data_IF_309633127468
#
_entry.id   IF_309633127468
#
_cell.length_a   1.000
_cell.length_b   1.000
_cell.length_c   1.000
_cell.angle_alpha   90.00
_cell.angle_beta   90.00
_cell.angle_gamma   90.00
#
_symmetry.space_group_name_H-M   'P 1'
#
loop_
_entity.id
_entity.type
_entity.pdbx_description
1 polymer ?
#
# COMPACT_ATOMS: atom_id res chain seq x y z
N UNK A 1 26.47 -26.89 3.11
CA UNK A 1 25.40 -26.37 4.48
C UNK A 1 23.93 -27.00 3.94
N UNK A 2 23.00 -27.92 5.06
CA UNK A 2 22.19 -28.37 5.24
C UNK A 2 20.90 -26.87 5.86
N UNK A 3 19.75 -26.53 4.87
CA UNK A 3 18.87 -25.06 5.11
C UNK A 3 18.03 -26.50 5.15
N UNK A 4 16.94 -25.50 6.42
CA UNK A 4 15.72 -25.76 7.00
C UNK A 4 14.76 -25.09 5.22
N UNK A 5 14.92 -23.73 5.20
CA UNK A 5 14.09 -23.53 4.14
C UNK A 5 15.43 -22.05 3.31
N UNK A 6 14.38 -22.48 1.59
CA UNK A 6 15.84 -21.47 1.14
C UNK A 6 14.94 -20.78 0.03
N UNK A 7 15.08 -19.36 0.25
CA UNK A 7 14.02 -18.10 0.07
C UNK A 7 14.82 -17.98 -1.70
N UNK A 8 14.16 -17.99 -2.50
CA UNK A 8 14.51 -17.37 -4.03
C UNK A 8 14.10 -16.26 -4.24
N UNK A 9 15.05 -14.78 -4.36
CA UNK A 9 14.61 -13.84 -4.47
C UNK A 9 14.81 -12.63 -3.30
N UNK A 10 15.83 -11.34 -3.44
CA UNK A 10 15.75 -10.79 -2.40
C UNK A 10 15.23 -9.36 -2.83
N UNK A 11 13.92 -9.36 -2.88
CA UNK A 11 13.03 -8.21 -3.16
C UNK A 11 12.07 -8.32 -2.05
N UNK A 12 11.28 -7.26 -2.10
CA UNK A 12 10.31 -7.04 -0.36
C UNK A 12 9.64 -8.39 -0.33
N UNK A 13 9.32 -9.46 -1.06
CA UNK A 13 8.67 -10.42 -0.93
C UNK A 13 9.46 -11.33 -0.22
N UNK A 14 10.67 -11.28 -0.60
CA UNK A 14 11.78 -12.47 -0.19
C UNK A 14 12.43 -11.71 1.50
N UNK A 15 12.47 -10.70 1.33
CA UNK A 15 12.74 -10.34 2.71
C UNK A 15 12.15 -10.42 3.62
N UNK A 16 10.70 -9.48 3.34
CA UNK A 16 9.29 -9.90 4.50
C UNK A 16 9.22 -11.55 4.67
N UNK A 17 9.48 -12.34 4.26
CA UNK A 17 9.05 -14.07 4.19
C UNK A 17 10.48 -14.38 5.35
N UNK A 18 11.76 -14.07 4.81
CA UNK A 18 12.69 -14.05 5.59
C UNK A 18 12.80 -13.58 7.17
N UNK A 19 12.17 -12.27 7.04
CA UNK A 19 11.81 -11.64 8.37
C UNK A 19 11.03 -12.08 9.53
N UNK A 20 9.61 -13.06 8.58
CA UNK A 20 9.12 -13.17 9.04
C UNK A 20 9.47 -14.92 9.97
N UNK A 21 10.44 -15.44 9.16
CA UNK A 21 11.05 -16.91 9.23
C UNK A 21 12.06 -16.85 10.18
N UNK A 22 12.24 -15.67 9.97
CA UNK A 22 13.41 -15.40 11.36
C UNK A 22 13.07 -15.39 12.69
N UNK A 23 11.87 -15.62 13.09
CA UNK A 23 11.10 -15.45 14.44
C UNK A 23 11.26 -17.39 14.79
N UNK A 24 11.46 -18.25 14.05
CA UNK A 24 11.48 -19.67 14.82
C UNK A 24 13.11 -19.87 14.78
N UNK A 25 13.54 -21.07 15.08
CA UNK A 25 14.65 -21.91 15.00
C UNK A 25 14.71 -22.58 13.70
N UNK A 26 15.01 -21.43 12.80
CA UNK A 26 15.54 -22.57 11.24
C UNK A 26 16.71 -22.31 11.10
N UNK A 27 17.34 -22.56 10.45
CA UNK A 27 18.77 -22.35 9.35
C UNK A 27 18.02 -21.86 7.90
N UNK A 28 17.66 -20.72 7.45
CA UNK A 28 17.59 -19.74 6.24
C UNK A 28 18.61 -19.76 5.17
N UNK A 29 18.26 -19.86 4.29
CA UNK A 29 19.02 -19.09 3.22
C UNK A 29 18.12 -18.34 2.19
N UNK A 30 18.68 -17.07 1.88
CA UNK A 30 18.11 -15.75 0.77
C UNK A 30 19.06 -16.00 -0.11
N UNK A 31 19.23 -16.56 -1.52
CA UNK A 31 19.87 -16.25 -2.71
C UNK A 31 19.03 -15.23 -3.60
N UNK A 32 19.58 -14.55 -3.81
CA UNK A 32 19.26 -13.27 -4.82
C UNK A 32 20.86 -13.21 -5.86
N UNK A 33 19.93 -13.26 -7.28
CA UNK A 33 20.78 -13.16 -8.62
C UNK A 33 21.34 -11.95 -8.63
N UNK A 34 21.13 -10.85 -8.13
CA UNK A 34 21.59 -9.16 -8.36
C UNK A 34 22.62 -9.06 -7.49
N UNK A 35 23.19 -7.57 -7.42
CA UNK A 35 24.10 -7.49 -6.62
C UNK A 35 23.94 -7.39 -5.63
N UNK A 36 22.68 -6.82 -4.98
CA UNK A 36 22.27 -6.52 -4.32
C UNK A 36 20.41 -6.61 -3.87
N UNK A 37 20.18 -6.37 -2.66
CA UNK A 37 19.01 -6.72 -2.49
C UNK A 37 17.97 -5.50 -3.09
N UNK A 38 16.51 -5.94 -3.38
CA UNK A 38 15.74 -4.57 -3.66
C UNK A 38 15.98 -4.52 -5.15
N UNK A 39 17.37 -5.07 -6.08
CA UNK A 39 17.42 -5.03 -7.06
C UNK A 39 16.74 -5.27 -8.52
N UNK A 40 15.11 -5.50 -8.16
CA UNK A 40 14.60 -5.83 -9.23
C UNK A 40 13.21 -4.82 -9.19
N UNK A 41 12.01 -5.55 -9.26
CA UNK A 41 10.75 -4.30 -9.11
C UNK A 41 9.89 -4.10 -8.28
N UNK A 42 11.09 -4.22 -6.91
CA UNK A 42 11.10 -3.30 -5.55
C UNK A 42 11.72 -2.04 -5.88
N UNK A 43 13.34 -1.71 -6.68
CA UNK A 43 13.66 -0.98 -7.05
C UNK A 43 12.84 -0.06 -7.92
N UNK A 44 11.75 -0.42 -8.55
CA UNK A 44 11.03 0.14 -9.55
C UNK A 44 9.59 0.10 -9.77
N UNK A 45 9.13 1.24 -8.68
CA UNK A 45 7.52 1.19 -8.30
C UNK A 45 7.34 2.62 -7.70
N UNK A 46 6.50 2.71 -7.62
CA UNK A 46 5.39 4.29 -6.69
C UNK A 46 5.77 4.10 -5.50
N UNK A 47 6.61 3.19 -4.67
CA UNK A 47 6.09 3.41 -3.53
C UNK A 47 4.97 3.47 -2.52
N UNK A 48 3.91 3.17 -3.40
CA UNK A 48 2.33 3.31 -2.37
C UNK A 48 2.39 2.28 -1.73
N UNK A 49 1.66 2.80 -0.61
CA UNK A 49 1.19 1.88 0.54
C UNK A 49 -0.31 1.94 0.27
N UNK A 50 -0.58 0.85 -0.93
CA UNK A 50 -2.40 1.36 -1.01
C UNK A 50 -3.03 0.92 0.23
N UNK A 51 -4.38 1.95 0.04
CA UNK A 51 -5.75 1.83 1.23
C UNK A 51 -6.36 0.14 0.51
N UNK A 52 -6.20 -0.41 -0.21
CA UNK A 52 -6.98 -1.73 -0.53
C UNK A 52 -8.32 -1.92 -0.89
N UNK A 53 -8.91 -0.30 -1.75
CA UNK A 53 -10.38 -0.32 -2.25
C UNK A 53 -10.64 -0.57 -3.69
N UNK A 54 -9.09 -0.58 -4.26
CA UNK A 54 -8.81 -0.28 -5.76
C UNK A 54 -9.34 -1.97 -6.54
N UNK A 55 -9.03 -2.60 -5.97
CA UNK A 55 -9.40 -4.01 -6.68
C UNK A 55 -10.39 -4.86 -6.33
N UNK A 56 -10.95 -5.50 -7.42
CA UNK A 56 -12.25 -6.34 -6.85
C UNK A 56 -11.98 -7.04 -6.15
N UNK A 57 -13.27 -7.67 -5.39
CA UNK A 57 -12.95 -8.60 -4.29
C UNK A 57 -12.42 -10.15 -4.30
N UNK A 58 -13.03 -10.74 -5.58
CA UNK A 58 -12.55 -12.05 -6.08
C UNK A 58 -11.16 -12.05 -6.12
N UNK A 59 -10.31 -11.08 -6.01
CA UNK A 59 -8.74 -11.34 -5.83
C UNK A 59 -8.27 -11.27 -5.30
N UNK A 60 -7.48 -12.28 -4.04
CA UNK A 60 -6.96 -12.25 -2.79
C UNK A 60 -5.50 -11.37 -2.64
N UNK A 61 -5.43 -10.27 -3.97
CA UNK A 61 -4.97 -9.06 -4.04
C UNK A 61 -5.62 -8.12 -3.33
N UNK A 62 -6.44 -8.18 -3.15
CA UNK A 62 -7.57 -7.21 -2.37
C UNK A 62 -7.34 -7.35 -0.73
N UNK A 63 -7.64 -8.52 -0.43
CA UNK A 63 -7.74 -9.09 1.33
C UNK A 63 -5.78 -8.88 1.73
N UNK A 64 -5.28 -8.91 1.08
CA UNK A 64 -3.70 -9.23 0.92
C UNK A 64 -3.23 -7.33 1.11
N UNK A 65 -3.61 -6.57 0.16
CA UNK A 65 -3.23 -5.50 0.78
C UNK A 65 -3.83 -4.67 2.03
N UNK A 66 -5.00 -4.69 2.27
CA UNK A 66 -5.46 -4.65 3.50
C UNK A 66 -5.07 -4.86 4.00
N UNK A 67 -4.81 -6.25 4.94
CA UNK A 67 -3.98 -6.88 5.76
C UNK A 67 -1.98 -6.53 5.74
N UNK A 68 -1.88 -6.53 4.52
CA UNK A 68 -0.52 -5.59 4.49
C UNK A 68 -0.81 -4.39 4.97
N UNK A 69 -1.54 -3.26 4.54
CA UNK A 69 -1.59 -2.14 5.03
C UNK A 69 -1.35 -1.79 6.54
N UNK A 70 -2.03 -2.55 7.00
CA UNK A 70 -2.44 -2.62 9.09
C UNK A 70 -0.93 -2.60 9.31
N UNK A 71 -0.27 -3.51 8.46
CA UNK A 71 1.26 -4.09 9.15
C UNK A 71 2.70 -2.71 8.94
N UNK A 72 2.18 -1.94 8.16
CA UNK A 72 3.10 -1.09 7.51
C UNK A 72 3.38 0.12 8.84
N UNK A 73 2.30 0.32 9.68
CA UNK A 73 3.08 1.09 10.95
C UNK A 73 3.98 0.41 11.74
N UNK A 74 3.17 -0.97 12.31
CA UNK A 74 3.90 -2.06 13.18
C UNK A 74 5.61 -2.14 12.69
N UNK A 75 5.80 -2.59 10.90
CA UNK A 75 6.92 -2.63 10.46
C UNK A 75 7.28 -0.93 10.91
N UNK A 76 7.09 -0.23 10.47
CA UNK A 76 7.88 0.88 10.08
C UNK A 76 8.13 1.14 11.91
N UNK A 77 7.03 0.96 12.90
CA UNK A 77 7.59 0.93 14.34
C UNK A 77 8.79 0.10 14.76
N UNK A 78 8.80 -1.19 13.76
CA UNK A 78 10.01 -2.17 14.45
C UNK A 78 11.47 -2.00 13.62
N UNK A 79 11.27 -1.30 12.58
CA UNK A 79 12.46 -1.04 11.77
C UNK A 79 13.06 0.12 11.52
N UNK A 80 11.97 1.38 11.77
CA UNK A 80 12.52 2.93 11.45
C UNK A 80 12.85 3.13 10.04
N UNK A 81 11.99 2.37 9.21
CA UNK A 81 12.01 2.62 7.43
C UNK A 81 11.65 4.18 7.05
N UNK A 82 12.07 4.65 6.49
CA UNK A 82 11.31 6.12 5.62
C UNK A 82 9.46 5.13 5.07
N UNK A 83 8.37 5.61 5.83
CA UNK A 83 7.22 5.76 5.47
C UNK A 83 6.11 6.90 6.80
N UNK A 84 5.15 7.04 5.38
CA UNK A 84 4.27 8.13 6.10
C UNK A 84 3.03 7.67 5.67
N UNK A 85 1.78 7.83 6.26
CA UNK A 85 0.28 7.85 5.77
C UNK A 85 0.37 9.27 5.49
N UNK A 86 0.36 9.73 4.31
CA UNK A 86 -0.26 10.99 3.73
C UNK A 86 -1.79 10.83 3.02
N UNK A 87 -2.54 9.54 2.84
CA UNK A 87 -3.50 9.28 2.44
C UNK A 87 -3.25 9.04 1.02
N UNK A 88 -4.88 9.20 0.26
CA UNK A 88 -4.52 9.44 -1.32
C UNK A 88 -6.39 9.74 -1.44
N UNK A 89 -6.33 10.28 -2.78
CA UNK A 89 -7.20 10.85 -3.63
C UNK A 89 -7.70 10.13 -4.70
N UNK A 90 -8.52 9.81 -4.82
CA UNK A 90 -9.54 9.25 -6.49
C UNK A 90 -10.18 10.25 -6.96
N UNK A 91 -9.51 11.36 -7.79
CA UNK A 91 -10.56 12.36 -8.21
C UNK A 91 -11.54 12.01 -9.17
N UNK A 92 -12.27 12.85 -9.37
CA UNK A 92 -13.63 12.85 -10.16
C UNK A 92 -13.86 14.17 -10.78
N UNK A 93 -13.61 14.54 -11.95
CA UNK A 93 -14.12 15.47 -13.14
C UNK A 93 -15.05 15.77 -13.53
N UNK A 94 -15.76 14.57 -13.53
CA UNK A 94 -17.17 14.55 -13.82
C UNK A 94 -18.71 14.22 -13.32
N UNK A 95 -19.82 14.07 -12.77
CA UNK A 95 -20.44 14.05 -12.17
C UNK A 95 -21.06 12.79 -12.45
N UNK A 96 -20.71 12.17 -13.52
CA UNK A 96 -20.84 10.43 -13.62
C UNK A 96 -20.24 9.81 -13.05
N UNK A 97 -18.78 10.22 -12.16
CA UNK A 97 -17.86 9.54 -12.05
C UNK A 97 -18.00 9.59 -10.53
N UNK A 98 -19.02 10.31 -9.74
CA UNK A 98 -19.11 10.23 -8.20
C UNK A 98 -19.73 8.89 -7.70
N UNK A 99 -20.73 8.63 -8.85
CA UNK A 99 -21.19 7.28 -8.26
C UNK A 99 -20.55 6.04 -8.59
N UNK A 100 -19.35 6.02 -8.87
CA UNK A 100 -17.93 5.37 -8.85
C UNK A 100 -17.59 5.37 -7.68
N UNK A 101 -17.05 6.59 -7.59
CA UNK A 101 -16.20 6.75 -6.27
C UNK A 101 -17.00 6.40 -4.77
N UNK A 102 -18.78 6.54 -4.87
CA UNK A 102 -19.44 6.27 -3.83
C UNK A 102 -19.21 4.44 -3.73
N UNK A 103 -19.65 4.20 -4.85
CA UNK A 103 -19.13 2.19 -5.20
C UNK A 103 -18.18 2.12 -5.14
N UNK A 104 -16.79 2.35 -5.14
CA UNK A 104 -15.19 1.82 -4.13
C UNK A 104 -15.36 2.28 -2.82
N UNK A 105 -16.01 3.35 -2.34
CA UNK A 105 -15.97 3.66 -0.71
C UNK A 105 -16.92 2.85 -0.06
N UNK A 106 -18.29 2.15 -0.82
CA UNK A 106 -18.73 1.44 -0.10
C UNK A 106 -18.22 0.46 -0.12
N UNK A 107 -17.77 -0.41 -0.93
CA UNK A 107 -16.94 -1.68 -1.27
C UNK A 107 -15.97 -1.87 0.03
N UNK A 108 -14.91 -0.61 -0.50
CA UNK A 108 -14.05 -0.66 0.69
C UNK A 108 -14.31 -0.56 2.21
N UNK A 109 -15.72 0.33 2.62
CA UNK A 109 -15.87 0.01 3.74
C UNK A 109 -16.66 -1.87 4.32
N UNK A 110 -17.19 -2.38 2.87
CA UNK A 110 -17.93 -3.39 3.26
C UNK A 110 -16.10 -4.54 4.16
N UNK A 111 -14.77 -3.91 3.77
CA UNK A 111 -13.79 -5.14 3.49
C UNK A 111 -13.38 -4.45 4.51
N UNK A 112 -13.39 -3.38 5.54
CA UNK A 112 -12.80 -2.80 6.64
C UNK A 112 -11.86 -2.18 6.22
N UNK A 113 -11.89 -1.45 4.74
CA UNK A 113 -11.05 -0.30 4.83
C UNK A 113 -11.31 1.09 5.94
N UNK A 114 -10.30 1.24 6.42
CA UNK A 114 -10.98 2.49 7.60
C UNK A 114 -11.06 4.05 6.75
N UNK A 115 -12.06 4.86 7.50
CA UNK A 115 -11.72 5.90 6.66
C UNK A 115 -11.66 6.75 5.56
N UNK A 116 -12.38 5.66 5.18
CA UNK A 116 -12.85 5.86 3.36
C UNK A 116 -14.06 7.19 3.20
N UNK A 117 -13.88 8.20 2.74
CA UNK A 117 -14.74 9.43 2.29
C UNK A 117 -14.76 10.08 1.43
N UNK A 118 -16.06 10.21 0.90
CA UNK A 118 -16.21 10.92 -0.37
C UNK A 118 -16.62 12.15 -0.37
N UNK A 119 -15.82 13.13 -0.63
CA UNK A 119 -16.07 14.74 -0.23
C UNK A 119 -16.49 15.23 -1.82
N UNK A 120 -17.31 16.20 -1.80
CA UNK A 120 -18.38 16.44 -2.76
C UNK A 120 -17.79 17.99 -2.70
N UNK A 121 -17.18 18.77 -1.28
CA UNK A 121 -17.36 19.80 -1.02
C UNK A 121 -16.39 20.07 -1.67
N UNK A 122 -16.31 21.39 -2.47
CA UNK A 122 -14.78 21.72 -3.82
C UNK A 122 -13.77 22.73 -2.78
N UNK A 123 -14.66 23.51 -1.49
CA UNK A 123 -13.48 24.26 -0.62
C UNK A 123 -12.96 23.40 0.14
N UNK A 124 -13.05 22.04 0.99
CA UNK A 124 -12.59 21.57 1.51
C UNK A 124 -11.30 20.40 0.86
N UNK A 125 -11.65 20.28 -0.41
CA UNK A 125 -11.03 19.43 -1.47
C UNK A 125 -10.10 20.45 -1.49
N UNK A 126 -10.09 21.90 -2.24
CA UNK A 126 -8.95 22.64 -2.61
C UNK A 126 -8.34 22.74 -1.59
N UNK A 127 -8.65 23.28 0.09
CA UNK A 127 -7.81 22.95 1.52
C UNK A 127 -7.02 22.14 1.71
N UNK A 128 -7.74 20.78 1.35
CA UNK A 128 -6.52 19.66 1.55
C UNK A 128 -5.53 19.55 0.39
N UNK A 129 -5.64 19.63 -0.85
CA UNK A 129 -4.74 19.28 -1.82
C UNK A 129 -5.26 20.66 -2.82
N UNK A 130 -3.71 22.11 -2.38
CA UNK A 130 -4.85 23.48 -3.57
C UNK A 130 -3.88 23.11 -5.01
N UNK A 131 -3.36 22.20 -5.13
CA UNK A 131 -2.46 21.99 -6.41
C UNK A 131 -3.63 21.52 -7.34
N UNK A 132 -4.88 20.92 -7.00
CA UNK A 132 -5.64 20.24 -7.90
C UNK A 132 -5.94 21.21 -8.85
N UNK A 133 -7.08 20.76 -10.12
CA UNK A 133 -7.81 21.56 -10.80
C UNK A 133 -9.30 21.85 -10.31
N UNK A 134 -9.42 23.06 -10.75
CA UNK A 134 -10.91 23.50 -10.53
C UNK A 134 -12.22 22.62 -10.95
N UNK A 135 -11.84 22.06 -11.74
CA UNK A 135 -12.43 20.95 -12.59
C UNK A 135 -12.89 19.86 -11.38
N UNK A 136 -12.70 19.64 -10.80
CA UNK A 136 -12.73 18.56 -9.55
C UNK A 136 -14.35 18.65 -8.91
N UNK A 137 -15.14 17.79 -9.16
CA UNK A 137 -16.54 17.60 -8.53
C UNK A 137 -16.35 16.44 -7.48
N UNK A 138 -15.35 15.87 -6.98
CA UNK A 138 -15.37 15.48 -6.00
C UNK A 138 -14.01 14.23 -5.84
N UNK A 139 -13.98 13.94 -4.78
CA UNK A 139 -12.79 12.80 -4.43
C UNK A 139 -13.32 11.71 -3.34
N UNK A 140 -12.47 10.30 -3.32
CA UNK A 140 -12.69 9.29 -2.70
C UNK A 140 -11.06 9.47 -1.65
N UNK A 141 -11.54 10.01 -0.91
CA UNK A 141 -10.31 10.45 0.19
C UNK A 141 -10.18 9.18 1.39
N UNK A 142 -8.95 8.25 1.37
CA UNK A 142 -8.65 6.97 1.93
C UNK A 142 -7.45 7.57 2.37
N UNK A 143 -7.84 8.03 4.09
CA UNK A 143 -6.71 8.20 4.70
C UNK A 143 -5.44 7.26 5.16
N UNK A 144 -5.65 5.98 4.76
CA UNK A 144 -4.36 4.58 5.43
C UNK A 144 -3.62 4.47 3.81
N UNK A 145 -3.77 5.33 3.06
CA UNK A 145 -3.08 5.16 1.90
C UNK A 145 -1.28 6.04 3.03
N UNK A 146 -0.80 5.29 2.13
CA UNK A 146 0.75 5.92 2.29
C UNK A 146 2.13 6.41 1.22
N UNK A 147 2.93 6.58 1.78
CA UNK A 147 4.45 6.55 0.53
C UNK A 147 5.78 5.86 1.76
N UNK A 148 6.44 4.88 0.97
CA UNK A 148 7.37 4.08 1.69
C UNK A 148 8.84 4.46 0.63
N UNK A 149 9.63 4.19 1.04
CA UNK A 149 10.93 4.07 0.42
C UNK A 149 10.47 2.12 0.45
N UNK A 150 10.98 1.50 -0.67
CA UNK A 150 10.47 0.65 -1.12
C UNK A 150 12.07 -0.42 -0.87
N UNK A 151 13.27 0.12 -0.96
CA UNK A 151 14.99 0.00 -0.53
C UNK A 151 14.95 0.09 0.93
N UNK A 152 14.48 1.04 1.63
CA UNK A 152 14.34 1.32 2.96
C UNK A 152 13.52 0.15 3.43
N UNK A 153 13.01 -0.33 3.07
CA UNK A 153 11.85 -1.29 4.00
C UNK A 153 12.61 -2.84 3.46
N UNK A 154 12.82 -3.20 2.21
CA UNK A 154 13.34 -4.32 1.93
C UNK A 154 14.82 -4.40 2.77
#
# INVERSE_FOLDING_TARGET
MIYDVIIIGGGVTGCCIARNLSKYDLKIALLEKEADIASGTTKANSGVVHAGFASPREYVKRDMCIKGNKLYTQAFEELNFSFQRIGSFVVALEDNQINKLEEQRRQGTQDGVPGLEVILDKKKIKYMEPNLTDDVVGVLHAPTAGIVSPYGMT
#
